data_IF_384744446016
#
_entry.id   IF_384744446016
#
_cell.length_a   1.000
_cell.length_b   1.000
_cell.length_c   1.000
_cell.angle_alpha   90.00
_cell.angle_beta   90.00
_cell.angle_gamma   90.00
#
_symmetry.space_group_name_H-M   'P 1'
#
loop_
_entity.id
_entity.type
_entity.pdbx_description
1 polymer ?
#
# COMPACT_ATOMS: atom_id res chain seq x y z
N UNK A 1 25.22 -79.25 13.14
CA UNK A 1 23.91 -79.22 13.38
C UNK A 1 23.27 -77.28 13.55
N UNK A 2 22.93 -77.09 12.13
CA UNK A 2 22.49 -75.94 11.49
C UNK A 2 21.06 -75.93 10.98
N UNK A 3 20.05 -75.46 11.81
CA UNK A 3 18.74 -75.60 11.29
C UNK A 3 18.34 -73.90 10.77
N UNK A 4 17.95 -73.92 9.62
CA UNK A 4 16.95 -72.98 8.90
C UNK A 4 16.09 -72.36 9.40
N UNK A 5 15.14 -71.38 9.95
CA UNK A 5 14.00 -71.32 10.05
C UNK A 5 13.87 -69.98 9.31
N UNK A 6 13.56 -69.73 8.29
CA UNK A 6 12.02 -68.54 7.50
C UNK A 6 12.59 -67.30 7.21
N UNK A 7 12.97 -66.92 5.90
CA UNK A 7 12.99 -65.54 5.85
C UNK A 7 10.98 -65.02 5.39
N UNK A 8 11.37 -63.89 6.05
CA UNK A 8 10.36 -62.88 5.40
C UNK A 8 11.04 -61.55 5.38
N UNK A 9 10.85 -61.36 4.07
CA UNK A 9 10.83 -60.02 3.29
C UNK A 9 9.90 -59.15 3.43
N UNK A 10 9.44 -58.15 3.92
CA UNK A 10 10.33 -56.79 2.36
C UNK A 10 10.24 -55.71 2.88
N UNK A 11 10.63 -54.45 2.59
CA UNK A 11 10.67 -53.29 2.18
C UNK A 11 10.51 -52.28 3.35
N UNK A 12 11.28 -51.64 3.83
CA UNK A 12 10.76 -49.67 3.42
C UNK A 12 12.31 -49.43 3.08
N UNK A 13 12.10 -48.01 2.78
CA UNK A 13 13.34 -47.59 1.70
C UNK A 13 13.72 -46.53 2.81
N UNK A 14 14.86 -46.17 2.47
CA UNK A 14 15.30 -44.63 3.40
C UNK A 14 15.34 -43.52 2.84
N UNK A 15 15.33 -42.85 4.58
CA UNK A 15 14.89 -41.09 3.65
C UNK A 15 16.27 -40.63 4.73
N UNK A 16 17.46 -40.07 4.25
CA UNK A 16 18.31 -38.91 4.68
C UNK A 16 17.38 -37.66 4.95
N UNK A 17 17.12 -37.01 6.57
CA UNK A 17 16.40 -35.95 6.50
C UNK A 17 17.42 -35.09 6.13
N UNK A 18 17.34 -34.19 5.09
CA UNK A 18 18.23 -33.41 4.66
C UNK A 18 17.25 -31.82 5.36
N UNK A 19 16.97 -31.77 6.85
CA UNK A 19 16.71 -30.21 6.77
C UNK A 19 18.09 -29.15 6.43
N UNK A 20 18.02 -28.46 5.14
CA UNK A 20 18.52 -27.59 4.44
C UNK A 20 17.29 -26.44 4.91
N UNK A 21 17.42 -26.02 6.29
CA UNK A 21 16.25 -24.14 6.08
C UNK A 21 17.22 -23.62 5.41
N UNK A 22 16.69 -23.40 4.29
CA UNK A 22 16.61 -22.41 3.12
C UNK A 22 16.34 -20.83 3.21
N UNK A 23 16.34 -20.34 4.38
CA UNK A 23 15.98 -18.66 4.95
C UNK A 23 15.98 -18.03 3.31
N UNK A 24 15.39 -17.85 2.97
CA UNK A 24 15.10 -17.53 1.37
C UNK A 24 15.08 -15.77 1.82
N UNK A 25 16.85 -15.05 1.30
CA UNK A 25 16.67 -13.59 1.70
C UNK A 25 16.47 -13.49 0.15
N UNK A 26 15.04 -13.45 0.08
CA UNK A 26 14.72 -12.68 -1.66
C UNK A 26 15.33 -11.29 -1.28
N UNK A 27 16.18 -10.69 -1.83
CA UNK A 27 17.00 -9.44 -1.88
C UNK A 27 15.32 -8.61 -2.09
N UNK A 28 15.10 -7.44 -1.36
CA UNK A 28 13.92 -6.94 -1.62
C UNK A 28 14.46 -5.90 -2.81
N UNK A 29 14.23 -5.86 -3.95
CA UNK A 29 14.34 -4.34 -4.78
C UNK A 29 13.91 -3.59 -3.93
N UNK A 30 14.56 -2.15 -4.01
CA UNK A 30 13.85 -0.94 -3.06
C UNK A 30 13.28 -0.85 -3.63
N UNK A 31 12.17 -0.06 -3.08
CA UNK A 31 11.30 0.52 -3.71
C UNK A 31 10.78 1.77 -4.47
N UNK A 32 11.18 1.61 -6.11
CA UNK A 32 11.35 2.52 -7.15
C UNK A 32 10.30 3.23 -7.49
N UNK A 33 10.09 4.36 -6.27
CA UNK A 33 9.17 5.05 -6.74
C UNK A 33 9.38 6.67 -7.80
N UNK A 34 7.76 6.48 -9.00
CA UNK A 34 8.07 7.08 -9.92
C UNK A 34 6.71 8.13 -9.88
N UNK A 35 6.78 9.04 -10.33
CA UNK A 35 5.85 9.83 -10.47
C UNK A 35 4.36 9.91 -11.41
N UNK A 36 3.25 9.58 -10.99
CA UNK A 36 2.48 9.49 -11.69
C UNK A 36 1.72 10.41 -13.27
N UNK A 37 2.52 11.01 -12.66
CA UNK A 37 2.46 12.42 -14.19
C UNK A 37 3.37 12.40 -15.38
N UNK A 38 4.32 11.81 -14.84
CA UNK A 38 5.30 11.48 -16.50
C UNK A 38 6.74 10.39 -16.02
N UNK A 39 6.48 9.30 -15.23
CA UNK A 39 6.98 8.06 -14.45
C UNK A 39 8.75 8.81 -14.30
N UNK A 40 8.94 10.01 -13.92
CA UNK A 40 10.06 10.51 -13.51
C UNK A 40 10.15 10.36 -12.06
N UNK A 41 11.78 10.22 -11.63
CA UNK A 41 11.55 9.26 -10.29
C UNK A 41 11.69 10.31 -9.26
N UNK A 42 11.23 10.12 -8.33
CA UNK A 42 10.55 10.66 -7.18
C UNK A 42 11.77 10.78 -5.65
N UNK A 43 12.00 12.08 -5.00
CA UNK A 43 13.23 12.07 -4.68
C UNK A 43 12.64 11.30 -3.06
N UNK A 44 11.40 10.87 -2.94
CA UNK A 44 11.48 10.26 -1.54
C UNK A 44 12.29 8.90 -1.02
N UNK A 45 13.37 8.98 -0.12
CA UNK A 45 13.78 8.39 0.57
C UNK A 45 13.73 8.43 2.12
N UNK A 46 14.51 6.95 2.30
CA UNK A 46 13.68 6.98 4.18
C UNK A 46 14.98 8.03 4.68
N UNK A 47 14.75 8.37 5.90
CA UNK A 47 15.36 9.58 6.86
C UNK A 47 15.66 8.70 8.04
N UNK A 48 16.43 9.58 8.70
CA UNK A 48 16.32 8.94 10.67
C UNK A 48 15.08 8.89 11.29
N UNK A 49 14.04 10.36 11.13
CA UNK A 49 13.16 10.14 11.99
C UNK A 49 11.69 9.15 11.53
N UNK A 50 11.84 8.61 10.54
CA UNK A 50 11.08 8.04 9.83
C UNK A 50 10.96 7.05 10.52
N UNK A 51 9.04 6.26 11.06
CA UNK A 51 8.69 5.08 11.62
C UNK A 51 9.63 3.95 11.21
N UNK A 52 9.13 2.98 12.13
CA UNK A 52 9.79 1.81 11.02
C UNK A 52 8.98 1.29 10.16
N UNK A 53 7.58 1.57 10.17
CA UNK A 53 6.98 1.67 8.80
C UNK A 53 6.85 1.89 7.90
N UNK A 54 7.32 3.45 7.87
CA UNK A 54 7.47 4.24 7.06
C UNK A 54 8.96 3.50 6.08
N UNK A 55 10.08 3.52 6.85
CA UNK A 55 10.68 2.32 6.16
C UNK A 55 10.99 1.15 5.48
N UNK A 56 9.81 0.71 5.98
CA UNK A 56 9.82 -0.89 5.83
C UNK A 56 8.82 -0.44 4.50
N UNK A 57 8.05 0.15 4.17
CA UNK A 57 7.32 1.01 2.68
C UNK A 57 8.61 1.33 1.55
N UNK A 58 9.40 2.08 2.61
CA UNK A 58 10.20 2.80 1.04
C UNK A 58 11.56 1.57 0.93
N UNK A 59 11.46 0.51 1.82
CA UNK A 59 12.45 -0.62 1.00
C UNK A 59 11.89 -1.62 0.54
N UNK A 60 10.17 -1.98 0.96
CA UNK A 60 9.34 -2.81 -0.07
C UNK A 60 8.52 -2.86 -1.01
N UNK A 61 7.68 -1.73 -1.07
CA UNK A 61 6.59 -0.57 -1.42
C UNK A 61 5.49 -1.38 -0.64
N UNK A 62 5.55 -2.49 0.32
CA UNK A 62 4.21 -3.00 0.51
C UNK A 62 3.98 -1.64 2.22
N UNK A 63 2.65 -1.69 2.05
CA UNK A 63 2.00 -0.41 3.25
C UNK A 63 1.64 -1.30 4.45
N UNK A 64 2.40 -1.69 5.45
CA UNK A 64 2.15 -2.04 6.89
C UNK A 64 0.39 -1.88 7.61
N UNK A 65 0.32 -0.52 7.18
CA UNK A 65 -1.37 0.13 7.57
C UNK A 65 -2.27 -0.75 7.22
N UNK A 66 -2.51 -0.98 5.60
CA UNK A 66 -2.88 -1.46 5.00
C UNK A 66 -4.03 -2.75 5.39
N UNK A 67 -2.52 -3.55 5.86
CA UNK A 67 -3.30 -4.89 6.77
C UNK A 67 -4.01 -5.05 8.02
N UNK A 68 -2.95 -3.51 8.87
CA UNK A 68 -3.17 -3.06 10.20
C UNK A 68 -4.71 -2.99 10.00
N UNK A 69 -5.64 -2.28 9.24
CA UNK A 69 -6.76 -1.48 9.71
C UNK A 69 -7.56 -2.68 8.34
N UNK A 70 -7.48 -3.17 7.77
CA UNK A 70 -8.02 -4.28 7.61
C UNK A 70 -8.40 -5.45 8.58
N UNK A 71 -7.15 -5.79 9.64
CA UNK A 71 -7.45 -6.31 10.29
C UNK A 71 -8.20 -5.66 12.28
N UNK A 72 -7.98 -4.37 11.72
CA UNK A 72 -8.82 -3.54 13.12
C UNK A 72 -9.29 -2.14 12.67
N UNK A 73 -10.01 -2.20 12.04
CA UNK A 73 -10.60 -0.70 11.44
C UNK A 73 -11.20 0.21 12.50
N UNK A 74 -11.24 -0.19 13.30
CA UNK A 74 -11.05 1.33 14.39
C UNK A 74 -9.58 1.83 14.65
N UNK A 75 -8.48 1.37 14.59
CA UNK A 75 -7.29 1.87 14.11
C UNK A 75 -6.98 3.16 12.83
N UNK A 76 -7.80 2.88 12.08
CA UNK A 76 -7.71 3.72 11.01
C UNK A 76 -8.68 4.58 11.44
N UNK A 77 -9.79 5.02 12.02
CA UNK A 77 -10.20 5.56 12.73
C UNK A 77 -9.72 6.29 14.02
N UNK A 78 -8.92 5.83 14.72
CA UNK A 78 -7.97 6.63 16.03
C UNK A 78 -7.27 8.17 15.53
N UNK A 79 -7.02 9.13 16.64
CA UNK A 79 -6.59 9.95 16.24
C UNK A 79 -5.70 9.99 15.59
N UNK A 80 -4.43 8.97 15.65
CA UNK A 80 -3.07 8.98 15.07
C UNK A 80 -3.67 8.03 13.89
N UNK A 81 -4.78 7.89 13.33
CA UNK A 81 -5.22 6.86 12.07
C UNK A 81 -5.21 7.92 10.93
N UNK A 82 -5.38 7.02 9.66
CA UNK A 82 -5.30 7.29 8.65
C UNK A 82 -6.89 8.57 8.30
N UNK A 83 -8.18 8.28 8.72
CA UNK A 83 -8.87 9.24 8.85
C UNK A 83 -8.96 10.72 9.43
N UNK A 84 -7.67 11.06 10.45
CA UNK A 84 -7.37 11.23 10.73
C UNK A 84 -6.05 12.23 10.04
N UNK A 85 -5.43 11.97 9.44
CA UNK A 85 -4.44 12.67 8.57
C UNK A 85 -5.16 12.78 7.23
N UNK A 86 -6.34 12.37 6.57
CA UNK A 86 -7.22 12.76 5.76
C UNK A 86 -8.15 14.43 5.79
N UNK A 87 -8.70 14.65 6.96
CA UNK A 87 -9.38 15.06 7.49
C UNK A 87 -8.42 16.12 7.98
N UNK A 88 -7.59 16.58 8.35
CA UNK A 88 -6.90 17.64 8.81
C UNK A 88 -5.48 18.21 7.74
N UNK A 89 -5.34 17.36 7.00
CA UNK A 89 -5.15 18.01 6.07
C UNK A 89 -5.54 18.47 4.22
N UNK A 90 -6.81 18.73 4.62
CA UNK A 90 -7.75 19.36 3.38
C UNK A 90 -8.23 18.06 2.77
N UNK A 91 -7.64 16.39 2.72
CA UNK A 91 -8.00 15.55 1.59
C UNK A 91 -9.69 16.06 1.51
N UNK A 92 -10.10 15.32 2.63
CA UNK A 92 -11.70 15.89 2.68
C UNK A 92 -12.70 16.58 2.09
N UNK A 93 -11.89 17.76 2.02
CA UNK A 93 -12.46 19.34 1.34
C UNK A 93 -12.44 18.55 0.03
N UNK A 94 -11.75 18.29 -0.73
CA UNK A 94 -11.69 17.65 -2.54
C UNK A 94 -12.83 16.67 -2.38
N UNK A 95 -12.29 15.25 -1.64
CA UNK A 95 -12.93 14.17 -1.70
C UNK A 95 -13.69 13.98 -1.18
N UNK A 96 -14.73 14.91 -0.28
CA UNK A 96 -15.52 14.95 0.58
C UNK A 96 -15.32 14.02 1.54
N UNK A 97 -16.12 14.35 2.85
CA UNK A 97 -16.24 13.82 4.01
C UNK A 97 -16.29 12.41 4.70
N UNK A 98 -16.67 11.26 3.70
CA UNK A 98 -17.27 10.06 3.68
C UNK A 98 -16.39 9.80 2.84
N UNK A 99 -15.25 10.39 1.62
CA UNK A 99 -14.41 10.31 0.45
C UNK A 99 -15.19 9.77 -0.80
N UNK A 100 -16.77 9.97 -0.88
CA UNK A 100 -17.29 9.90 -1.68
C UNK A 100 -17.07 11.13 -2.92
N UNK A 101 -16.43 11.92 -2.85
CA UNK A 101 -16.33 12.92 -4.29
C UNK A 101 -16.84 13.91 -3.47
N UNK A 102 -16.42 15.10 -3.92
CA UNK A 102 -16.83 16.32 -4.01
C UNK A 102 -16.64 17.01 -5.53
N UNK A 103 -14.89 17.43 -4.90
CA UNK A 103 -14.31 18.37 -6.76
C UNK A 103 -13.24 17.54 -7.03
N UNK A 104 -13.03 15.85 -6.27
CA UNK A 104 -12.39 15.55 -6.64
C UNK A 104 -13.08 14.10 -7.19
N UNK A 105 -12.10 12.83 -7.92
CA UNK A 105 -13.08 11.72 -7.94
C UNK A 105 -13.04 11.38 -6.82
N UNK A 106 -14.28 10.62 -5.88
CA UNK A 106 -14.49 9.47 -4.80
C UNK A 106 -13.21 8.38 -5.02
N UNK A 107 -13.01 8.20 -3.66
CA UNK A 107 -12.09 7.22 -2.87
C UNK A 107 -12.77 6.15 -2.90
N UNK A 108 -14.05 6.24 -2.42
CA UNK A 108 -15.16 5.01 -1.92
C UNK A 108 -15.75 4.84 -3.12
N UNK A 109 -15.88 3.27 -3.95
CA UNK A 109 -16.61 2.71 -4.70
C UNK A 109 -18.25 3.53 -4.81
N UNK A 110 -18.90 3.82 -5.91
CA UNK A 110 -19.72 4.64 -6.16
C UNK A 110 -19.59 5.63 -6.28
N UNK A 111 -18.52 6.28 -7.12
CA UNK A 111 -17.71 7.34 -6.88
C UNK A 111 -18.20 8.72 -7.54
N UNK A 112 -19.57 9.40 -7.12
CA UNK A 112 -19.23 10.74 -7.88
C UNK A 112 -20.55 10.26 -8.98
N UNK A 113 -20.26 11.29 -9.72
CA UNK A 113 -21.12 11.51 -11.25
C UNK A 113 -20.37 11.17 -12.33
N UNK A 114 -19.41 10.38 -12.27
CA UNK A 114 -17.91 10.63 -13.26
C UNK A 114 -17.87 8.65 -13.95
N UNK A 115 -17.07 8.73 -15.17
CA UNK A 115 -16.85 7.63 -15.93
C UNK A 115 -15.51 6.95 -14.64
N UNK A 116 -15.58 7.17 -13.69
CA UNK A 116 -14.48 5.96 -12.69
C UNK A 116 -14.92 5.91 -11.54
N UNK A 117 -16.30 5.99 -11.51
CA UNK A 117 -17.44 5.48 -9.77
C UNK A 117 -16.93 3.91 -9.51
N UNK A 118 -16.68 3.17 -10.64
CA UNK A 118 -15.68 2.09 -10.06
C UNK A 118 -14.43 1.29 -10.37
N UNK A 119 -13.71 2.57 -10.91
CA UNK A 119 -12.17 2.07 -11.25
C UNK A 119 -11.22 3.48 -10.14
N UNK A 120 -10.09 3.27 -10.30
CA UNK A 120 -9.18 4.53 -9.85
C UNK A 120 -9.38 4.76 -10.91
N UNK A 121 -8.88 6.48 -11.27
CA UNK A 121 -8.25 7.69 -12.20
C UNK A 121 -7.57 7.17 -13.06
N UNK A 122 -5.97 6.56 -11.89
CA UNK A 122 -4.80 6.57 -12.68
C UNK A 122 -4.59 4.74 -12.40
N UNK A 123 -4.53 4.00 -12.91
CA UNK A 123 -5.09 2.29 -13.48
C UNK A 123 -3.70 2.00 -11.70
N UNK A 124 -2.56 2.33 -11.44
CA UNK A 124 -1.39 2.25 -10.41
C UNK A 124 -2.20 2.51 -8.98
N UNK A 125 -2.97 3.16 -8.88
CA UNK A 125 -3.65 3.94 -7.50
C UNK A 125 -4.37 2.35 -7.08
N UNK A 126 -4.67 1.23 -7.79
CA UNK A 126 -5.00 -0.22 -7.13
C UNK A 126 -4.20 -0.68 -6.49
N UNK A 127 -2.77 -0.10 -6.22
CA UNK A 127 -1.77 -0.76 -5.54
C UNK A 127 -1.47 0.73 -4.34
N UNK A 128 -0.79 0.71 -2.99
CA UNK A 128 -0.47 1.23 -1.98
C UNK A 128 1.04 1.79 -2.72
N UNK A 129 2.23 1.31 -3.28
CA UNK A 129 2.95 1.93 -3.98
C UNK A 129 2.32 2.88 -4.94
N UNK A 130 1.47 2.77 -6.11
CA UNK A 130 0.94 3.83 -7.20
C UNK A 130 -0.03 4.42 -6.61
N UNK A 131 -0.66 4.55 -5.27
CA UNK A 131 -1.66 5.53 -4.62
C UNK A 131 -0.25 6.31 -4.11
N UNK A 132 0.74 5.63 -2.98
CA UNK A 132 1.51 6.75 -2.86
C UNK A 132 2.10 7.41 -3.75
N UNK A 133 3.00 6.95 -4.51
CA UNK A 133 3.78 7.56 -5.45
C UNK A 133 2.73 9.31 -6.21
N UNK A 134 1.61 9.00 -6.52
CA UNK A 134 -0.07 9.84 -6.59
C UNK A 134 -0.08 10.65 -5.45
N UNK A 135 -0.23 10.66 -4.34
CA UNK A 135 -0.30 11.70 -3.39
C UNK A 135 1.08 12.42 -3.58
N UNK A 136 2.20 11.67 -3.10
CA UNK A 136 3.48 12.00 -3.22
C UNK A 136 3.57 13.47 -3.94
N UNK A 137 3.60 12.94 -5.54
CA UNK A 137 3.93 13.65 -6.38
C UNK A 137 2.31 14.87 -7.02
N UNK A 138 1.31 14.17 -7.35
CA UNK A 138 0.16 15.05 -6.68
C UNK A 138 0.50 14.28 -8.53
N UNK A 139 -1.14 15.15 -9.82
CA UNK A 139 -1.37 14.74 -10.52
C UNK A 139 -2.21 15.89 -11.44
N UNK A 140 -1.77 15.84 -12.79
CA UNK A 140 -2.32 17.22 -13.54
C UNK A 140 -4.06 16.71 -13.19
N UNK A 141 -4.63 15.09 -13.02
CA UNK A 141 -6.17 15.47 -13.33
C UNK A 141 -6.51 15.01 -14.39
N UNK A 142 -7.86 14.53 -15.27
CA UNK A 142 -8.22 13.85 -15.73
C UNK A 142 -9.67 14.85 -16.38
N UNK A 143 -9.70 15.88 -15.71
CA UNK A 143 -10.94 16.82 -15.79
C UNK A 143 -10.92 18.36 -15.54
N UNK A 144 -9.34 18.57 -15.37
CA UNK A 144 -8.90 20.13 -15.37
C UNK A 144 -9.23 20.63 -13.57
N UNK A 145 -8.67 19.78 -12.78
CA UNK A 145 -8.59 19.61 -11.51
C UNK A 145 -7.32 19.00 -11.30
N UNK A 146 -6.57 19.61 -10.66
CA UNK A 146 -4.99 19.45 -9.88
C UNK A 146 -5.19 18.20 -8.55
N UNK A 147 -4.55 17.51 -8.60
CA UNK A 147 -4.14 17.27 -7.48
C UNK A 147 -2.87 17.55 -6.86
N UNK A 148 -2.50 18.52 -5.53
CA UNK A 148 -1.51 19.03 -5.17
C UNK A 148 -0.45 17.83 -5.10
N UNK A 149 0.86 18.42 -4.74
CA UNK A 149 2.09 17.66 -4.63
C UNK A 149 2.33 17.41 -2.37
N UNK A 150 2.06 16.60 -2.25
CA UNK A 150 1.68 16.91 -0.93
C UNK A 150 2.94 15.75 0.25
N UNK A 151 3.96 15.64 -0.69
CA UNK A 151 5.02 14.82 0.19
C UNK A 151 6.49 15.69 0.45
N UNK A 152 6.53 16.01 2.00
CA UNK A 152 7.23 16.32 2.55
C UNK A 152 8.59 16.82 2.23
N UNK A 153 9.00 16.02 1.16
CA UNK A 153 10.46 16.02 0.52
C UNK A 153 10.26 16.23 -1.30
N UNK A 154 9.33 16.55 -1.28
CA UNK A 154 9.08 16.92 -3.06
C UNK A 154 9.19 18.94 -3.19
N UNK A 155 9.69 18.93 -4.02
CA UNK A 155 9.74 20.63 -3.72
C UNK A 155 8.59 21.63 -3.86
N UNK A 156 7.79 20.97 -4.12
CA UNK A 156 6.53 21.96 -4.52
C UNK A 156 5.79 21.52 -3.27
N UNK A 157 5.88 20.57 -2.53
CA UNK A 157 4.71 20.49 -1.75
C UNK A 157 3.96 21.36 -0.96
N UNK A 158 2.75 21.15 -1.08
CA UNK A 158 1.42 22.04 -0.36
C UNK A 158 2.01 22.08 1.46
N UNK A 159 2.17 23.74 1.76
CA UNK A 159 2.16 23.77 3.43
C UNK A 159 3.67 23.20 4.08
N UNK A 160 3.62 22.18 5.43
CA UNK A 160 4.50 22.05 5.75
C UNK A 160 5.23 20.19 4.43
N UNK A 161 4.02 20.05 3.90
CA UNK A 161 3.97 18.52 3.30
C UNK A 161 4.20 17.21 4.44
N UNK A 162 3.53 16.51 4.30
CA UNK A 162 2.69 14.97 4.74
C UNK A 162 4.42 14.11 4.87
N UNK A 163 4.81 13.64 5.78
CA UNK A 163 5.68 12.29 5.85
C UNK A 163 4.84 11.17 5.03
N UNK A 164 6.23 10.31 4.91
CA UNK A 164 5.97 9.00 4.32
C UNK A 164 4.65 7.90 5.07
N UNK A 165 4.78 8.31 6.33
CA UNK A 165 3.95 8.00 7.62
C UNK A 165 2.95 8.21 7.34
N UNK A 166 2.55 9.42 7.33
CA UNK A 166 1.24 10.44 7.34
C UNK A 166 0.71 9.51 5.76
N UNK A 167 1.05 9.52 4.87
CA UNK A 167 0.66 9.20 3.51
C UNK A 167 0.21 8.00 3.58
N UNK A 168 0.87 7.01 4.18
CA UNK A 168 0.90 5.69 4.23
C UNK A 168 -0.43 5.23 5.00
N UNK A 169 -0.78 6.05 6.07
CA UNK A 169 -1.99 5.69 7.06
C UNK A 169 -2.81 6.35 6.18
N UNK A 170 -2.93 7.27 5.71
CA UNK A 170 -4.12 7.88 4.61
C UNK A 170 -4.50 6.95 3.69
N UNK A 171 -3.83 6.02 2.96
CA UNK A 171 -3.86 5.38 1.89
C UNK A 171 -4.44 4.02 2.54
N UNK A 172 -4.22 3.55 4.12
CA UNK A 172 -4.44 2.53 4.61
C UNK A 172 -5.96 2.82 4.62
N UNK A 173 -6.27 4.44 5.42
CA UNK A 173 -7.70 4.66 5.84
C UNK A 173 -8.49 4.20 3.92
N UNK A 174 -8.06 5.08 3.05
CA UNK A 174 -8.70 4.70 1.94
C UNK A 174 -8.86 3.46 1.71
N UNK A 175 -8.16 2.80 1.73
CA UNK A 175 -8.25 0.88 1.68
C UNK A 175 -9.48 0.53 2.25
N UNK A 176 -9.54 0.92 3.31
CA UNK A 176 -10.54 0.84 4.55
C UNK A 176 -12.13 0.65 3.75
N UNK A 177 -12.05 1.71 3.53
CA UNK A 177 -13.53 2.65 2.76
C UNK A 177 -14.02 1.84 1.37
N UNK A 178 -13.26 1.51 0.41
CA UNK A 178 -13.03 1.28 -0.66
C UNK A 178 -13.87 0.05 -1.18
N UNK A 179 -14.74 0.12 -1.80
CA UNK A 179 -15.80 -0.99 -1.56
C UNK A 179 -15.40 -1.73 -3.30
N UNK A 180 -14.71 -1.47 -3.92
CA UNK A 180 -14.56 -1.34 -5.56
C UNK A 180 -14.68 -2.82 -6.25
N UNK A 181 -14.19 -2.75 -7.53
CA UNK A 181 -14.45 -4.01 -8.74
C UNK A 181 -13.72 -5.63 -7.81
N UNK A 182 -14.11 -5.72 -6.45
CA UNK A 182 -13.76 -6.58 -5.55
C UNK A 182 -12.19 -7.30 -6.05
N UNK A 183 -11.83 -6.45 -6.52
CA UNK A 183 -10.32 -6.61 -6.70
C UNK A 183 -9.13 -6.05 -5.36
N UNK A 184 -8.46 -6.40 -4.48
CA UNK A 184 -8.21 -5.96 -3.91
C UNK A 184 -6.48 -6.11 -3.91
N UNK A 185 -5.48 -5.28 -5.04
CA UNK A 185 -4.72 -5.64 -5.72
C UNK A 185 -3.08 -5.59 -4.62
N UNK A 186 -3.60 -4.19 -3.56
CA UNK A 186 -3.17 -3.91 -2.02
C UNK A 186 -2.98 -5.14 -1.31
N UNK A 187 -3.45 -5.97 -1.32
CA UNK A 187 -3.21 -6.89 -0.52
C UNK A 187 -2.45 -8.25 -1.45
N UNK A 188 -2.39 -8.03 -2.74
CA UNK A 188 -1.23 -9.50 -3.32
C UNK A 188 0.12 -8.92 -2.83
#
# INVERSE_FOLDING_TARGET
MLGFKSVKAALLISMLGFVGLTATTQASAACNLVSTKDSSPLTVKAIDTDTPEAKEFLATCKNPYTAKYAADPAAALAKDGGRHVMTYNGCTGCHGGNLGGLMAPSLVKNGGTGAFDTKWVYAKDSTDKGMFETISAGTPGVSGGLMPIWHAQQAEHVGDGLSTDDILKAIGYIRTVYKGDGEKDWMK
#
